data_IF_238273828682
#
_entry.id   IF_238273828682
#
_cell.length_a   1.000
_cell.length_b   1.000
_cell.length_c   1.000
_cell.angle_alpha   90.00
_cell.angle_beta   90.00
_cell.angle_gamma   90.00
#
_symmetry.space_group_name_H-M   'P 1'
#
loop_
_entity.id
_entity.type
_entity.pdbx_description
1 polymer ?
#
# COMPACT_ATOMS: atom_id res chain seq x y z
N UNK A 1 -3.06 11.30 33.24
CA UNK A 1 -2.70 10.61 31.94
C UNK A 1 -1.52 11.54 31.06
N UNK A 2 -0.38 11.71 31.12
CA UNK A 2 0.27 12.65 30.16
C UNK A 2 -0.26 12.30 28.73
N UNK A 3 0.14 13.01 28.21
CA UNK A 3 0.07 12.75 26.80
C UNK A 3 1.23 12.82 26.19
N UNK A 4 1.33 11.61 26.21
CA UNK A 4 3.09 11.44 25.43
C UNK A 4 3.00 12.08 24.22
N UNK A 5 4.08 13.14 23.55
CA UNK A 5 3.84 13.40 22.65
C UNK A 5 3.65 12.70 21.40
N UNK A 6 2.82 12.55 21.00
CA UNK A 6 2.09 11.78 19.39
C UNK A 6 3.37 12.55 18.39
N UNK A 7 3.93 11.72 18.09
CA UNK A 7 4.83 12.10 16.53
C UNK A 7 4.28 11.01 15.70
N UNK A 8 3.38 12.00 14.43
CA UNK A 8 2.89 11.64 13.30
C UNK A 8 3.67 11.48 12.45
N UNK A 9 3.41 10.10 11.40
CA UNK A 9 4.66 9.52 10.06
C UNK A 9 3.96 10.65 9.29
N UNK A 10 4.56 11.26 8.64
CA UNK A 10 5.08 11.96 7.58
C UNK A 10 5.23 11.32 6.34
N UNK A 11 4.84 12.11 5.01
CA UNK A 11 5.05 11.61 3.93
C UNK A 11 5.75 10.65 3.26
N UNK A 12 6.79 11.02 3.60
CA UNK A 12 8.07 10.34 3.13
C UNK A 12 8.72 8.91 3.82
N UNK A 13 7.92 9.35 5.16
CA UNK A 13 8.73 7.49 6.04
C UNK A 13 7.20 6.76 5.04
N UNK A 14 5.84 7.37 4.81
CA UNK A 14 4.87 6.71 4.36
C UNK A 14 5.53 6.05 3.24
N UNK A 15 6.37 6.66 2.54
CA UNK A 15 6.06 6.59 0.90
C UNK A 15 7.64 5.73 0.79
N UNK A 16 8.37 5.76 1.73
CA UNK A 16 9.59 4.34 2.20
C UNK A 16 8.90 3.18 2.39
N UNK A 17 7.88 2.97 3.52
CA UNK A 17 7.14 2.40 3.61
C UNK A 17 6.54 1.41 2.48
N UNK A 18 5.97 2.18 1.63
CA UNK A 18 5.49 1.76 0.82
C UNK A 18 6.24 1.17 -1.06
N UNK A 19 7.25 1.66 -0.71
CA UNK A 19 8.38 0.70 -1.62
C UNK A 19 8.66 -0.49 -1.06
N UNK A 20 9.16 -0.52 0.26
CA UNK A 20 9.31 -1.67 0.71
C UNK A 20 8.55 -2.61 0.47
N UNK A 21 7.10 -2.25 1.02
CA UNK A 21 5.86 -3.41 0.85
C UNK A 21 6.14 -3.35 -0.69
N UNK A 22 5.74 -2.87 -1.48
CA UNK A 22 6.21 -3.02 -3.24
C UNK A 22 6.71 -4.02 -3.59
N UNK A 23 7.90 -3.87 -2.79
CA UNK A 23 9.53 -4.84 -2.89
C UNK A 23 9.38 -5.98 -2.87
N UNK A 24 8.56 -6.55 -1.50
CA UNK A 24 7.85 -7.27 -0.47
C UNK A 24 7.20 -8.22 -1.23
N UNK A 25 6.00 -7.16 -1.71
CA UNK A 25 4.91 -8.09 -2.60
C UNK A 25 5.31 -8.43 -3.97
N UNK A 26 6.13 -8.06 -4.57
CA UNK A 26 7.14 -8.07 -5.66
C UNK A 26 8.05 -9.58 -5.91
N UNK A 27 8.51 -9.64 -5.02
CA UNK A 27 9.16 -10.42 -4.61
C UNK A 27 8.26 -12.01 -4.61
N UNK A 28 7.22 -12.23 -4.04
CA UNK A 28 6.20 -13.35 -4.04
C UNK A 28 5.66 -13.35 -5.59
N UNK A 29 4.98 -12.21 -5.04
CA UNK A 29 3.76 -11.97 -6.32
C UNK A 29 4.59 -12.49 -7.82
N UNK A 30 5.73 -12.14 -8.46
CA UNK A 30 6.37 -12.05 -9.98
C UNK A 30 6.80 -13.49 -9.88
N UNK A 31 7.43 -14.26 -9.07
CA UNK A 31 7.93 -15.48 -9.14
C UNK A 31 6.43 -16.52 -9.34
N UNK A 32 5.22 -16.13 -8.41
CA UNK A 32 4.44 -16.98 -8.60
C UNK A 32 3.57 -16.95 -9.98
N UNK A 33 3.83 -15.48 -10.32
CA UNK A 33 2.78 -15.00 -11.68
C UNK A 33 3.90 -16.29 -13.16
N UNK A 34 5.20 -16.00 -12.94
CA UNK A 34 5.85 -16.64 -13.51
C UNK A 34 5.71 -18.19 -13.76
N UNK A 35 5.56 -18.67 -12.74
CA UNK A 35 5.24 -20.17 -12.28
C UNK A 35 3.82 -20.31 -12.93
N UNK A 36 3.02 -19.87 -13.01
CA UNK A 36 1.65 -20.16 -13.17
C UNK A 36 1.24 -19.66 -15.28
N UNK A 37 2.03 -18.32 -15.51
CA UNK A 37 2.11 -18.07 -16.46
C UNK A 37 3.18 -18.09 -17.80
N UNK A 38 4.68 -18.59 -17.30
CA UNK A 38 5.48 -18.89 -17.90
C UNK A 38 6.48 -17.26 -17.51
N UNK A 39 7.59 -17.90 -18.29
CA UNK A 39 8.46 -16.44 -18.66
C UNK A 39 8.09 -15.46 -19.36
N UNK A 40 7.31 -15.97 -20.38
CA UNK A 40 6.84 -14.68 -21.12
C UNK A 40 6.04 -13.73 -20.53
N UNK A 41 5.55 -13.75 -18.88
CA UNK A 41 4.56 -12.83 -18.11
C UNK A 41 5.97 -11.37 -18.24
N UNK A 42 7.56 -12.32 -17.58
CA UNK A 42 7.99 -11.27 -17.56
C UNK A 42 8.47 -10.22 -18.58
N UNK A 43 7.78 -10.60 -20.08
CA UNK A 43 8.36 -9.44 -21.03
C UNK A 43 7.27 -8.70 -21.28
N UNK A 44 6.14 -9.49 -21.00
CA UNK A 44 4.46 -8.02 -20.88
C UNK A 44 4.80 -7.60 -19.92
N UNK A 45 5.34 -7.77 -18.35
CA UNK A 45 5.96 -6.42 -17.32
C UNK A 45 6.95 -5.47 -18.35
N UNK A 46 8.09 -6.30 -18.56
CA UNK A 46 8.61 -5.15 -19.60
C UNK A 46 8.33 -4.08 -20.36
N UNK A 47 7.13 -4.62 -20.94
CA UNK A 47 6.66 -3.60 -22.30
C UNK A 47 6.59 -2.16 -22.31
N UNK A 48 6.03 -2.04 -21.06
CA UNK A 48 5.87 -1.06 -20.96
C UNK A 48 6.70 0.32 -20.75
N UNK A 49 8.29 -0.39 -19.95
CA UNK A 49 9.25 0.43 -19.96
C UNK A 49 9.98 0.35 -21.14
N UNK A 50 10.05 -0.53 -22.18
CA UNK A 50 10.71 -0.39 -23.46
C UNK A 50 9.94 0.27 -23.64
N UNK A 51 9.19 0.39 -24.62
CA UNK A 51 7.71 1.60 -24.94
C UNK A 51 8.46 3.27 -24.71
N UNK A 52 8.42 3.14 -23.20
CA UNK A 52 9.01 4.79 -22.48
C UNK A 52 10.20 4.80 -22.92
N UNK A 53 10.91 3.57 -23.53
CA UNK A 53 12.25 4.45 -23.44
C UNK A 53 12.69 4.24 -25.17
N UNK A 54 12.06 3.06 -26.27
CA UNK A 54 12.54 2.99 -27.00
C UNK A 54 11.75 3.73 -28.37
N UNK A 55 10.31 4.58 -27.74
CA UNK A 55 9.49 5.70 -28.46
C UNK A 55 8.73 4.38 -29.63
N UNK A 56 8.35 3.50 -29.00
CA UNK A 56 7.26 2.46 -29.93
C UNK A 56 6.17 2.64 -29.80
N UNK A 57 5.24 2.45 -30.60
CA UNK A 57 3.58 2.63 -30.87
C UNK A 57 3.15 0.92 -30.89
N UNK A 58 3.51 0.19 -30.41
CA UNK A 58 2.95 -1.33 -30.28
C UNK A 58 2.37 -1.38 -29.15
N UNK A 59 0.80 -1.45 -29.24
CA UNK A 59 0.04 -1.97 -28.17
C UNK A 59 0.24 -3.23 -27.76
N UNK A 60 0.53 -4.27 -26.61
CA UNK A 60 0.84 -5.20 -26.38
C UNK A 60 -0.11 -5.77 -26.63
N UNK A 61 -0.26 -6.63 -27.52
CA UNK A 61 -1.39 -8.03 -27.81
C UNK A 61 -1.42 -8.53 -25.57
N UNK A 62 -1.62 -8.52 -24.85
CA UNK A 62 -2.08 -9.18 -23.76
C UNK A 62 -2.55 -10.81 -24.26
N UNK A 63 -1.20 -11.50 -24.52
CA UNK A 63 -1.86 -13.44 -24.38
C UNK A 63 -1.68 -13.37 -22.74
N UNK A 64 -3.05 -13.58 -22.69
CA UNK A 64 -3.60 -15.00 -21.58
C UNK A 64 -2.93 -14.53 -20.12
N UNK A 65 -2.61 -13.47 -19.56
CA UNK A 65 -2.33 -13.29 -18.36
C UNK A 65 -3.97 -12.91 -17.57
N UNK A 66 -4.89 -12.08 -18.56
CA UNK A 66 -6.11 -11.72 -18.43
C UNK A 66 -7.53 -12.99 -17.86
N UNK A 67 -7.19 -14.03 -17.15
CA UNK A 67 -7.48 -15.17 -16.29
C UNK A 67 -8.28 -14.61 -15.20
N UNK A 68 -9.02 -15.42 -14.47
CA UNK A 68 -9.48 -15.52 -13.12
C UNK A 68 -8.59 -15.40 -11.91
N UNK A 69 -7.46 -16.42 -12.18
CA UNK A 69 -6.34 -16.40 -11.54
C UNK A 69 -5.03 -15.67 -11.61
N UNK A 70 -5.22 -15.06 -12.60
CA UNK A 70 -4.30 -13.62 -12.10
C UNK A 70 -4.82 -12.71 -11.36
N UNK A 71 -5.94 -12.16 -11.58
CA UNK A 71 -6.87 -11.36 -10.88
C UNK A 71 -6.60 -11.14 -9.09
N UNK A 72 -7.11 -12.76 -8.80
CA UNK A 72 -6.49 -13.13 -7.21
C UNK A 72 -5.38 -12.90 -7.23
N UNK A 73 -4.48 -13.50 -7.64
CA UNK A 73 -2.99 -13.34 -7.18
C UNK A 73 -2.11 -12.06 -7.50
N UNK A 74 -2.77 -11.31 -8.64
CA UNK A 74 -2.45 -10.03 -8.35
C UNK A 74 -3.30 -8.86 -7.73
N UNK A 75 -4.11 -9.06 -7.34
CA UNK A 75 -5.02 -7.90 -6.91
C UNK A 75 -5.51 -8.60 -5.71
N UNK A 76 -6.53 -9.55 -5.48
CA UNK A 76 -6.86 -10.26 -3.80
C UNK A 76 -5.88 -10.67 -3.22
N UNK A 77 -5.21 -11.62 -3.61
CA UNK A 77 -4.09 -11.92 -2.67
C UNK A 77 -3.13 -10.76 -1.63
N UNK A 78 -2.65 -9.85 -2.20
CA UNK A 78 -2.30 -8.83 -1.95
C UNK A 78 -2.94 -7.96 -0.98
N UNK A 79 -4.39 -7.68 -1.38
CA UNK A 79 -5.29 -7.02 -0.59
C UNK A 79 -5.42 -7.98 0.57
N UNK A 80 -5.90 -8.91 0.58
CA UNK A 80 -6.04 -9.71 1.91
C UNK A 80 -4.77 -10.00 2.98
N UNK A 81 -3.61 -10.03 2.29
CA UNK A 81 -2.46 -9.64 2.77
C UNK A 81 -1.90 -8.49 3.60
N UNK A 82 -2.40 -7.33 2.82
CA UNK A 82 -2.37 -6.20 3.87
C UNK A 82 -3.30 -6.04 4.78
N UNK A 83 -4.86 -6.47 4.20
CA UNK A 83 -5.60 -6.18 5.67
C UNK A 83 -5.48 -7.00 6.88
N UNK A 84 -5.01 -8.29 6.68
CA UNK A 84 -4.76 -9.20 7.70
C UNK A 84 -3.22 -8.65 8.63
N UNK A 85 -2.32 -8.19 8.17
CA UNK A 85 -1.00 -7.66 8.54
C UNK A 85 -2.17 -6.40 9.44
N UNK A 86 -2.78 -5.53 9.15
CA UNK A 86 -3.59 -4.62 9.52
C UNK A 86 -4.19 -4.98 10.68
N UNK A 87 -4.66 -6.05 10.77
CA UNK A 87 -5.91 -6.47 12.05
C UNK A 87 -4.93 -6.85 12.94
N UNK A 88 -3.54 -7.35 12.66
CA UNK A 88 -2.95 -8.28 13.52
C UNK A 88 -2.05 -7.50 14.12
N UNK A 89 -1.31 -6.42 13.39
CA UNK A 89 0.29 -5.53 13.71
C UNK A 89 -0.19 -4.32 13.88
N UNK A 90 -1.28 -3.85 13.26
CA UNK A 90 -1.49 -2.71 12.87
C UNK A 90 -0.66 -1.64 11.71
N UNK A 91 -0.34 -2.59 11.13
CA UNK A 91 1.23 -1.82 10.25
C UNK A 91 1.15 -2.87 9.23
N UNK A 92 1.87 -2.81 7.76
CA UNK A 92 2.08 -3.44 6.91
C UNK A 92 4.06 -3.54 7.11
N UNK A 93 5.07 -4.69 6.84
CA UNK A 93 6.27 -4.75 7.23
C UNK A 93 7.41 -3.50 6.55
N UNK A 94 6.90 -2.78 5.83
CA UNK A 94 7.49 -1.85 5.67
C UNK A 94 6.93 -0.43 6.74
N UNK A 95 6.03 -0.72 6.76
CA UNK A 95 5.66 0.48 7.82
C UNK A 95 5.90 0.01 9.11
N UNK A 96 6.29 -1.12 9.86
CA UNK A 96 6.84 -1.88 10.68
C UNK A 96 8.28 -1.31 10.89
N UNK A 97 9.40 -1.63 10.08
CA UNK A 97 10.11 -1.22 9.21
C UNK A 97 11.37 0.86 9.76
N UNK A 98 9.78 1.45 9.45
CA UNK A 98 9.65 2.79 9.70
C UNK A 98 9.53 3.06 10.92
N UNK A 99 9.30 2.47 12.07
CA UNK A 99 8.52 2.05 12.83
C UNK A 99 6.94 2.72 12.95
N UNK A 100 6.36 2.97 11.95
CA UNK A 100 5.08 3.02 11.66
C UNK A 100 3.94 2.44 12.03
N UNK A 101 2.80 2.88 12.48
CA UNK A 101 1.60 2.19 13.57
C UNK A 101 0.76 3.10 13.17
N UNK A 102 -0.70 2.21 13.02
CA UNK A 102 -1.94 2.68 12.23
C UNK A 102 -2.80 2.67 13.63
N UNK A 103 -3.21 4.01 14.32
CA UNK A 103 -4.23 3.97 15.41
C UNK A 103 -5.36 4.48 14.73
N UNK A 104 -6.25 4.74 15.76
CA UNK A 104 -7.43 5.08 15.55
C UNK A 104 -7.40 6.76 16.14
N UNK A 105 -8.02 7.55 15.38
CA UNK A 105 -7.71 8.74 15.46
C UNK A 105 -8.47 9.11 16.47
N UNK A 106 -9.72 8.66 17.20
CA UNK A 106 -9.70 9.47 18.31
C UNK A 106 -9.28 9.06 19.89
N UNK A 107 -9.26 7.67 19.90
CA UNK A 107 -8.38 7.02 20.96
C UNK A 107 -7.18 6.82 21.37
N UNK A 108 -6.24 6.91 19.85
CA UNK A 108 -4.94 6.55 19.58
C UNK A 108 -4.81 4.88 20.29
N UNK A 109 -5.70 4.03 20.18
CA UNK A 109 -5.92 2.80 20.71
C UNK A 109 -5.88 2.09 19.06
N UNK A 110 -5.93 0.35 19.25
CA UNK A 110 -6.04 -0.08 17.93
C UNK A 110 -7.11 0.18 17.72
N UNK A 111 -7.08 0.37 15.74
CA UNK A 111 -8.47 0.54 15.28
C UNK A 111 -9.28 -0.42 14.59
N UNK A 112 -10.36 -0.42 14.92
CA UNK A 112 -11.06 -1.31 14.63
C UNK A 112 -11.07 -2.28 13.49
N UNK A 113 -11.69 -3.74 12.94
CA UNK A 113 -11.65 -3.77 11.64
C UNK A 113 -12.19 -3.22 10.69
N UNK A 114 -13.28 -2.81 11.07
CA UNK A 114 -14.25 -2.19 9.94
C UNK A 114 -13.18 -0.49 9.17
N UNK A 115 -12.57 0.08 10.52
CA UNK A 115 -11.52 1.05 10.05
C UNK A 115 -10.96 0.97 8.97
N UNK A 116 -10.04 -0.39 9.25
CA UNK A 116 -8.74 -1.02 8.19
C UNK A 116 -9.47 -1.89 6.98
N UNK A 117 -10.49 -2.08 6.94
CA UNK A 117 -11.24 -2.30 5.73
C UNK A 117 -11.93 -1.40 4.47
N UNK A 118 -12.37 0.04 5.78
CA UNK A 118 -12.65 1.09 4.87
C UNK A 118 -11.19 1.95 4.58
N UNK A 119 -10.22 1.95 5.43
CA UNK A 119 -9.14 2.59 4.97
C UNK A 119 -8.70 1.88 3.45
N UNK A 120 -8.80 0.69 3.25
CA UNK A 120 -8.05 -0.03 2.39
C UNK A 120 -8.99 0.81 1.08
N UNK A 121 -10.86 0.42 1.17
CA UNK A 121 -11.38 1.18 0.25
C UNK A 121 -11.08 2.55 -0.01
N UNK A 122 -10.37 3.26 0.62
CA UNK A 122 -10.63 4.94 0.83
C UNK A 122 -9.10 4.86 -0.17
N UNK A 123 -8.18 3.94 -0.19
CA UNK A 123 -7.55 4.02 -0.92
C UNK A 123 -7.26 4.34 -2.34
N UNK A 124 -8.66 3.98 -2.69
CA UNK A 124 -9.03 3.81 -4.30
C UNK A 124 -9.58 5.21 -4.69
N UNK A 125 -10.13 6.10 -3.74
CA UNK A 125 -10.68 7.47 -3.46
C UNK A 125 -9.25 8.55 -3.72
N UNK A 126 -8.66 8.55 -3.13
CA UNK A 126 -7.10 9.08 -2.93
C UNK A 126 -6.65 8.90 -4.67
N UNK A 127 -6.66 7.72 -5.05
CA UNK A 127 -6.28 7.17 -6.26
C UNK A 127 -6.93 7.87 -7.24
N UNK A 128 -8.01 7.77 -7.75
CA UNK A 128 -9.17 8.91 -8.45
C UNK A 128 -9.07 10.12 -8.71
N UNK A 129 -8.74 10.85 -7.54
CA UNK A 129 -8.11 12.08 -7.24
C UNK A 129 -6.88 12.31 -7.69
N UNK A 130 -5.87 11.57 -8.68
CA UNK A 130 -4.85 11.71 -9.32
C UNK A 130 -3.74 11.79 -7.95
N UNK A 131 -4.15 10.88 -7.04
CA UNK A 131 -2.98 10.83 -5.63
C UNK A 131 -2.95 12.13 -4.69
N UNK A 132 -3.67 13.44 -4.94
CA UNK A 132 -3.87 14.23 -4.37
C UNK A 132 -4.61 13.67 -2.36
N UNK A 133 -4.77 12.57 -2.66
CA UNK A 133 -5.31 12.23 -1.27
C UNK A 133 -3.99 11.39 -0.55
N UNK A 134 -3.22 11.00 -1.46
CA UNK A 134 -1.70 10.62 -0.83
C UNK A 134 -0.58 12.06 -0.35
N UNK A 135 -0.71 12.74 -1.18
CA UNK A 135 0.05 14.28 -1.41
C UNK A 135 -0.79 15.49 -0.15
N UNK A 136 -1.87 15.05 0.25
CA UNK A 136 -2.44 15.55 1.45
C UNK A 136 -1.52 15.58 2.43
N UNK A 137 -0.91 14.65 2.70
CA UNK A 137 -0.51 14.08 4.65
C UNK A 137 0.77 15.40 4.46
N UNK A 138 1.31 15.60 3.61
CA UNK A 138 2.36 16.37 3.63
C UNK A 138 2.06 17.90 4.38
N UNK A 139 0.68 18.20 4.01
CA UNK A 139 0.28 19.22 4.18
C UNK A 139 -0.72 19.28 5.94
N UNK A 140 -1.02 18.31 5.86
CA UNK A 140 -1.69 17.90 6.81
C UNK A 140 -1.24 18.14 8.72
N UNK A 141 -2.00 18.83 9.52
CA UNK A 141 -1.38 19.07 10.60
C UNK A 141 -1.18 17.71 11.53
N UNK A 142 -2.08 16.68 11.47
CA UNK A 142 -1.83 14.99 12.12
C UNK A 142 -1.33 14.39 10.94
N UNK A 143 -0.94 14.90 9.62
CA UNK A 143 -0.52 14.01 8.68
C UNK A 143 -1.72 12.58 8.28
N UNK A 144 -2.21 13.32 7.76
CA UNK A 144 -3.27 12.42 7.37
C UNK A 144 -3.66 12.52 6.29
N UNK A 145 -4.07 11.22 4.95
CA UNK A 145 -4.37 11.17 4.06
C UNK A 145 -5.74 11.38 4.06
N UNK A 146 -6.21 11.74 2.85
CA UNK A 146 -7.80 11.52 2.45
C UNK A 146 -8.55 10.06 3.09
N UNK A 147 -7.52 8.76 2.47
CA UNK A 147 -8.00 7.41 3.71
C UNK A 147 -7.98 7.30 4.56
N UNK A 148 -7.07 7.96 5.38
CA UNK A 148 -6.78 8.24 6.69
C UNK A 148 -8.17 9.10 7.51
N UNK A 149 -8.64 10.09 7.05
CA UNK A 149 -9.06 10.85 7.31
C UNK A 149 -11.13 10.22 7.26
N UNK A 150 -11.34 9.51 5.66
CA UNK A 150 -12.34 9.07 5.78
C UNK A 150 -12.74 7.47 6.62
N UNK A 151 -11.39 7.20 7.15
CA UNK A 151 -11.52 5.72 7.61
C UNK A 151 -11.30 5.71 9.27
N UNK A 152 -10.91 7.18 9.92
CA UNK A 152 -11.14 7.56 11.29
C UNK A 152 -10.05 6.82 11.78
N UNK A 153 -8.54 6.81 10.81
CA UNK A 153 -7.72 6.68 11.60
C UNK A 153 -6.25 7.11 11.34
N UNK A 154 -4.77 7.25 12.22
CA UNK A 154 -3.90 8.11 11.78
C UNK A 154 -2.27 7.54 11.92
N UNK A 155 -1.65 7.50 11.51
CA UNK A 155 -0.72 6.63 11.70
C UNK A 155 1.04 7.89 12.00
N UNK A 156 1.02 6.97 13.73
CA UNK A 156 2.00 6.99 14.33
C UNK A 156 3.33 6.27 14.34
N UNK A 157 4.31 7.25 15.23
CA UNK A 157 5.26 6.41 15.17
C UNK A 157 5.27 5.92 16.86
N UNK A 158 6.28 4.73 16.48
CA UNK A 158 6.15 3.57 17.75
C UNK A 158 7.30 4.07 18.49
N UNK A 159 7.37 4.46 19.79
CA UNK A 159 8.61 4.51 20.82
C UNK A 159 9.11 3.12 20.18
N UNK A 160 10.50 3.12 19.92
CA UNK A 160 11.41 1.71 20.57
C UNK A 160 11.04 1.62 22.14
N UNK A 161 11.12 0.15 22.21
CA UNK A 161 10.84 -0.22 23.64
C UNK A 161 12.18 -0.56 23.89
N UNK A 162 12.65 0.48 24.80
CA UNK A 162 13.84 0.01 25.40
C UNK A 162 13.84 -1.43 26.08
#
# INVERSE_FOLDING_TARGET
MQTADVVYVGFWARFVAFLIDSILVAMIVVPLLVALYGTEYISVLAEPFRIAIKGGTTIPVTRSADGPMSLLVQWVFPAIAVIVFWIYRQATPGKMLVSAKIVDAKSLGPPSSGQLIGRYFAYYVSILAFGLGFLWIAFDGRKQGWHDKLAGTVVIKTKPSD
#
